data_IF_100081510667
#
_entry.id   IF_100081510667
#
_cell.length_a   1.000
_cell.length_b   1.000
_cell.length_c   1.000
_cell.angle_alpha   90.00
_cell.angle_beta   90.00
_cell.angle_gamma   90.00
#
_symmetry.space_group_name_H-M   'P 1'
#
loop_
_entity.id
_entity.type
_entity.pdbx_description
1 polymer ?
#
# COMPACT_ATOMS: atom_id res chain seq x y z
N UNK A 1 8.87 22.90 -17.94
CA UNK A 1 7.70 21.29 -18.23
C UNK A 1 6.14 22.24 -18.95
N UNK A 2 5.73 21.10 -19.94
CA UNK A 2 4.67 21.55 -20.57
C UNK A 2 3.26 21.00 -19.76
N UNK A 3 2.56 22.15 -19.30
CA UNK A 3 1.26 22.92 -19.05
C UNK A 3 0.32 21.41 -18.60
N UNK A 4 -0.16 20.89 -20.38
CA UNK A 4 -0.85 19.95 -20.36
C UNK A 4 -0.38 18.59 -19.94
N UNK A 5 0.65 18.20 -20.47
CA UNK A 5 2.02 17.14 -19.59
C UNK A 5 1.51 17.26 -18.24
N UNK A 6 2.06 18.17 -17.39
CA UNK A 6 1.66 18.33 -15.47
C UNK A 6 0.46 17.81 -15.20
N UNK A 7 -1.25 18.74 -15.94
CA UNK A 7 -2.24 18.04 -15.90
C UNK A 7 -2.14 16.26 -15.84
N UNK A 8 -1.91 16.17 -16.90
CA UNK A 8 -2.21 14.31 -17.31
C UNK A 8 -1.43 13.38 -16.49
N UNK A 9 0.08 13.82 -16.19
CA UNK A 9 0.77 13.27 -14.82
C UNK A 9 0.22 13.39 -13.38
N UNK A 10 -0.08 14.50 -13.35
CA UNK A 10 -1.33 14.88 -11.75
C UNK A 10 -2.35 13.93 -12.21
N UNK A 11 -3.06 13.88 -13.17
CA UNK A 11 -4.33 12.69 -12.92
C UNK A 11 -3.97 11.18 -12.85
N UNK A 12 -2.95 11.02 -13.61
CA UNK A 12 -2.00 9.59 -13.73
C UNK A 12 -1.90 9.41 -12.34
N UNK A 13 -1.03 10.00 -11.28
CA UNK A 13 -0.25 9.44 -10.48
C UNK A 13 -1.78 9.56 -9.27
N UNK A 14 -2.90 10.76 -9.28
CA UNK A 14 -4.11 10.89 -8.74
C UNK A 14 -4.99 9.32 -8.71
N UNK A 15 -5.01 8.89 -9.90
CA UNK A 15 -5.44 7.33 -10.30
C UNK A 15 -4.71 6.31 -9.99
N UNK A 16 -2.94 6.49 -9.94
CA UNK A 16 -2.39 5.27 -9.45
C UNK A 16 -2.66 5.40 -7.78
N UNK A 17 -2.43 6.74 -7.16
CA UNK A 17 -2.39 6.91 -5.65
C UNK A 17 -4.06 5.75 -5.26
N UNK A 18 -5.14 6.10 -6.07
CA UNK A 18 -6.31 5.15 -5.18
C UNK A 18 -6.45 4.15 -5.81
N UNK A 19 -5.63 3.59 -6.58
CA UNK A 19 -5.89 1.99 -6.97
C UNK A 19 -4.79 1.59 -5.80
N UNK A 20 -3.71 2.24 -5.81
CA UNK A 20 -2.53 1.30 -4.16
C UNK A 20 -3.50 1.13 -3.08
N UNK A 21 -3.96 2.46 -2.77
CA UNK A 21 -4.72 2.92 -1.43
C UNK A 21 -6.13 1.47 -1.32
N UNK A 22 -6.93 0.77 -2.69
CA UNK A 22 -7.70 0.50 -2.64
C UNK A 22 -7.16 -0.96 -3.16
N UNK A 23 -5.82 -1.82 -3.36
CA UNK A 23 -5.11 -2.82 -3.26
C UNK A 23 -4.53 -2.95 -1.27
N UNK A 24 -4.15 -1.67 -1.04
CA UNK A 24 -4.21 -1.72 0.10
C UNK A 24 -5.02 -2.26 1.40
N UNK A 25 -6.03 -1.82 0.90
CA UNK A 25 -7.44 -1.85 1.63
C UNK A 25 -7.96 -3.39 2.04
N UNK A 26 -7.41 -4.21 0.87
CA UNK A 26 -7.67 -5.63 1.00
C UNK A 26 -7.04 -6.73 1.98
N UNK A 27 -6.36 -6.08 2.75
CA UNK A 27 -5.14 -7.14 3.55
C UNK A 27 -4.21 -6.36 4.80
N UNK A 28 -4.50 -4.73 4.76
CA UNK A 28 -3.56 -4.10 5.58
C UNK A 28 -5.20 -3.14 6.07
N UNK A 29 -5.21 -2.13 7.03
CA UNK A 29 -5.58 -0.88 7.20
C UNK A 29 -4.78 0.25 7.81
N UNK A 30 -5.08 1.28 7.42
CA UNK A 30 -4.34 2.26 7.74
C UNK A 30 -4.52 2.82 9.12
N UNK A 31 -2.71 2.67 9.52
CA UNK A 31 -2.75 3.34 11.09
C UNK A 31 -3.26 4.92 11.11
N UNK A 32 -4.28 5.08 12.12
CA UNK A 32 -4.68 6.49 12.87
C UNK A 32 -3.50 7.27 13.23
N UNK A 33 -2.98 6.52 13.96
CA UNK A 33 -1.48 7.16 14.39
C UNK A 33 -0.46 8.04 13.31
N UNK A 34 -0.16 6.70 12.24
CA UNK A 34 0.93 7.36 11.61
C UNK A 34 0.41 7.68 10.03
N UNK A 35 0.68 9.03 9.61
CA UNK A 35 0.44 9.64 8.40
C UNK A 35 0.52 8.65 7.19
N UNK A 36 0.00 7.55 6.52
CA UNK A 36 0.62 6.94 5.28
C UNK A 36 1.10 5.85 5.49
N UNK A 37 0.73 5.17 7.09
CA UNK A 37 1.37 4.16 7.10
C UNK A 37 -0.21 3.16 7.29
N UNK A 38 0.45 1.46 7.20
CA UNK A 38 -0.83 0.47 6.82
C UNK A 38 -0.24 -0.84 7.44
N UNK A 39 -1.04 -0.92 8.64
CA UNK A 39 -0.53 -2.36 9.21
C UNK A 39 -1.54 -3.80 8.39
N UNK A 40 -0.10 -4.61 7.96
CA UNK A 40 -0.75 -5.85 7.62
C UNK A 40 -1.59 -6.61 8.17
N UNK A 41 -2.91 -6.92 8.13
CA UNK A 41 -3.63 -7.65 9.10
C UNK A 41 -3.25 -9.09 8.88
N UNK A 42 -3.41 -9.82 9.76
CA UNK A 42 -3.13 -10.86 10.71
C UNK A 42 -3.96 -12.20 9.78
N UNK A 43 -4.02 -13.08 9.10
CA UNK A 43 -4.58 -13.77 8.65
C UNK A 43 -5.53 -14.75 9.33
N UNK A 44 -6.78 -14.77 9.77
CA UNK A 44 -7.51 -15.72 10.48
C UNK A 44 -8.41 -16.67 10.23
N UNK A 45 -7.99 -17.65 9.88
CA UNK A 45 -8.76 -19.12 8.92
C UNK A 45 -9.40 -19.56 9.73
N UNK A 46 -10.68 -19.45 10.16
CA UNK A 46 -11.93 -19.80 10.65
C UNK A 46 -11.76 -21.45 10.67
N UNK A 47 -11.93 -22.00 11.42
CA UNK A 47 -12.12 -23.99 11.60
C UNK A 47 -12.47 -24.52 13.00
N UNK A 48 -13.24 -25.65 13.10
CA UNK A 48 -13.38 -26.08 14.35
C UNK A 48 -11.95 -27.39 14.58
N UNK A 49 -10.93 -27.49 13.76
CA UNK A 49 -10.23 -28.24 13.25
C UNK A 49 -9.08 -28.52 15.23
N UNK A 50 -9.01 -29.70 15.12
CA UNK A 50 -7.80 -29.85 16.52
C UNK A 50 -6.97 -30.86 16.01
N UNK A 51 -5.74 -30.65 16.73
CA UNK A 51 -4.56 -31.73 16.44
C UNK A 51 -3.76 -30.66 15.53
N UNK A 52 -3.46 -32.08 14.81
CA UNK A 52 -2.22 -31.43 13.25
C UNK A 52 -2.80 -30.29 12.47
N UNK A 53 -4.31 -30.17 12.52
CA UNK A 53 -4.84 -29.75 11.21
C UNK A 53 -5.06 -28.35 11.76
N UNK A 54 -5.06 -27.86 13.03
CA UNK A 54 -4.79 -27.09 13.69
C UNK A 54 -3.60 -26.12 13.91
N UNK A 55 -2.26 -26.77 13.43
CA UNK A 55 -1.20 -26.93 13.43
C UNK A 55 -0.74 -25.80 11.73
N UNK A 56 -1.18 -27.13 10.89
CA UNK A 56 -0.92 -26.60 9.51
C UNK A 56 -1.69 -25.19 9.47
N UNK A 57 -2.95 -24.69 9.94
CA UNK A 57 -3.39 -23.74 9.43
C UNK A 57 -2.90 -22.58 10.07
N UNK A 58 -2.34 -22.89 11.10
CA UNK A 58 -1.46 -21.68 12.01
C UNK A 58 -0.48 -21.26 11.10
N UNK A 59 0.29 -23.00 10.68
CA UNK A 59 1.28 -23.07 9.11
C UNK A 59 1.19 -21.64 8.54
N UNK A 60 0.03 -21.97 7.75
CA UNK A 60 -0.79 -21.34 6.71
C UNK A 60 -0.88 -19.74 6.74
N UNK A 61 -1.67 -19.27 7.91
CA UNK A 61 -1.85 -17.94 8.37
C UNK A 61 -0.51 -17.46 8.66
N UNK A 62 0.24 -17.84 9.16
CA UNK A 62 1.67 -17.29 9.27
C UNK A 62 2.58 -17.44 8.08
N UNK A 63 2.54 -17.90 6.94
CA UNK A 63 3.34 -17.60 5.69
C UNK A 63 2.33 -16.87 4.95
N UNK A 64 0.93 -16.75 4.75
CA UNK A 64 -0.12 -15.73 3.98
C UNK A 64 0.59 -14.34 5.02
N UNK A 65 0.66 -14.25 6.22
CA UNK A 65 0.90 -12.79 6.71
C UNK A 65 2.64 -12.35 5.94
N UNK A 66 3.79 -13.26 6.51
CA UNK A 66 4.89 -13.56 5.68
C UNK A 66 5.05 -13.12 4.64
N UNK A 67 4.01 -13.52 3.72
CA UNK A 67 4.23 -12.84 2.39
C UNK A 67 3.90 -11.73 2.11
N UNK A 68 2.26 -10.99 2.67
CA UNK A 68 1.67 -9.62 2.79
C UNK A 68 2.87 -9.14 2.95
N UNK A 69 3.54 -9.01 4.14
CA UNK A 69 4.50 -7.86 4.73
C UNK A 69 4.90 -7.08 3.63
N UNK A 70 5.83 -7.86 2.42
CA UNK A 70 7.11 -7.09 1.66
C UNK A 70 6.16 -6.18 0.44
N UNK A 71 4.77 -6.83 0.37
CA UNK A 71 3.76 -6.46 -0.48
C UNK A 71 3.25 -5.13 -0.05
N UNK A 72 2.94 -4.87 1.42
CA UNK A 72 2.44 -3.77 2.10
C UNK A 72 3.68 -2.69 1.80
N UNK A 73 4.41 -3.11 2.21
CA UNK A 73 5.56 -2.22 2.17
C UNK A 73 6.22 -0.98 1.01
N UNK A 74 6.29 -2.12 0.02
CA UNK A 74 6.53 -1.67 -1.44
C UNK A 74 5.40 -1.35 -1.83
N UNK A 75 3.91 -0.89 -1.83
CA UNK A 75 2.77 -0.37 -2.36
C UNK A 75 2.92 1.11 -1.00
N UNK A 76 3.10 0.71 -0.06
CA UNK A 76 3.34 2.12 1.12
C UNK A 76 4.19 2.69 0.28
N UNK A 77 5.47 2.38 -0.06
CA UNK A 77 6.48 3.19 -0.39
C UNK A 77 6.57 3.94 -2.00
N UNK A 78 5.61 3.19 -2.61
CA UNK A 78 5.14 3.56 -3.79
C UNK A 78 4.02 4.93 -3.75
N UNK A 79 2.78 4.77 -2.82
CA UNK A 79 1.92 5.51 -2.26
C UNK A 79 2.51 6.73 -1.84
N UNK A 80 3.58 6.94 -0.76
CA UNK A 80 4.65 7.76 -0.08
C UNK A 80 5.32 8.57 -1.21
N UNK A 81 6.12 7.94 -2.61
CA UNK A 81 6.85 8.50 -3.90
C UNK A 81 5.54 9.57 -4.39
N UNK A 82 4.40 8.93 -4.77
CA UNK A 82 3.29 9.77 -5.25
C UNK A 82 2.73 11.28 -4.38
N UNK A 83 2.56 10.45 -3.36
CA UNK A 83 2.04 11.85 -2.60
C UNK A 83 3.16 12.63 -2.87
N UNK A 84 4.59 12.61 -2.32
CA UNK A 84 5.87 13.47 -2.52
C UNK A 84 6.07 13.89 -4.10
N UNK A 85 5.52 13.24 -5.09
CA UNK A 85 4.95 13.63 -6.77
C UNK A 85 3.99 14.81 -6.60
N UNK A 86 3.01 14.67 -6.59
CA UNK A 86 1.87 15.19 -5.93
C UNK A 86 2.16 16.76 -5.46
N UNK A 87 2.65 17.05 -4.34
CA UNK A 87 3.51 18.02 -3.40
C UNK A 87 4.14 18.60 -4.30
N UNK A 88 5.53 18.35 -4.95
CA UNK A 88 6.25 18.65 -5.99
C UNK A 88 5.42 19.67 -6.97
N UNK A 89 4.19 18.96 -7.64
CA UNK A 89 3.62 19.73 -8.96
C UNK A 89 2.98 20.70 -7.80
N UNK A 90 1.84 20.25 -7.05
CA UNK A 90 1.44 21.47 -6.24
C UNK A 90 2.31 23.13 -6.18
N UNK A 91 3.96 22.87 -5.59
CA UNK A 91 4.57 23.69 -5.27
C UNK A 91 5.86 23.94 -6.47
N UNK A 92 5.36 23.47 -8.26
CA UNK A 92 5.41 23.91 -9.12
C UNK A 92 7.17 23.27 -9.08
N UNK A 93 7.70 22.61 -8.66
CA UNK A 93 9.18 22.05 -8.42
C UNK A 93 9.27 20.12 -8.99
N UNK A 94 8.53 20.20 -9.48
CA UNK A 94 7.99 18.60 -10.04
C UNK A 94 9.20 18.43 -11.57
N UNK A 95 9.85 17.54 -11.95
CA UNK A 95 10.75 17.67 -12.94
C UNK A 95 11.84 18.10 -13.05
N UNK A 96 12.46 18.63 -11.86
CA UNK A 96 13.68 19.47 -11.84
C UNK A 96 14.66 18.42 -11.20
N UNK A 97 15.63 18.53 -11.48
CA UNK A 97 16.57 17.64 -10.82
C UNK A 97 16.97 18.03 -8.99
N UNK A 98 17.08 17.08 -8.51
CA UNK A 98 17.28 17.36 -6.83
C UNK A 98 18.28 17.31 -6.02
#
# INVERSE_FOLDING_TARGET
>A
MNKKLLKELKEKLEKEKVAIEEQLKRFAKKDEKLKGDWDTIFPKFNGGEAGSAALEKAADEVEEYSTLLPIEYSLELKLKNIDLALEKIKKGKYGRCE
#
